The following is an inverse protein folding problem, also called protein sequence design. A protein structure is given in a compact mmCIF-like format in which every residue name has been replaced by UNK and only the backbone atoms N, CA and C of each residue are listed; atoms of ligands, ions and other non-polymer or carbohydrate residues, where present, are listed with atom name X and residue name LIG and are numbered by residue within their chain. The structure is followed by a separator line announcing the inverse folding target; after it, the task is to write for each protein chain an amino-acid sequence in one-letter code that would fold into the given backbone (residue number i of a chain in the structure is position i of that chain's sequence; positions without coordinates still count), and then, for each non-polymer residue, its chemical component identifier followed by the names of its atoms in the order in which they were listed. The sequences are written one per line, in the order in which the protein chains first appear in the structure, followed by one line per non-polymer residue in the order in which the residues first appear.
data_IF_930286974012
#
_entry.id   IF_930286974012
#
_cell.length_a   1.000
_cell.length_b   1.000
_cell.length_c   1.000
_cell.angle_alpha   90.00
_cell.angle_beta   90.00
_cell.angle_gamma   90.00
#
_symmetry.space_group_name_H-M   'P 1'
#
loop_
_entity.id
_entity.type
_entity.pdbx_description
1 polymer ?
#
# COMPACT_ATOMS: atom_id res chain seq x y z
N UNK A 1 38.49 20.47 -11.57
CA UNK A 1 37.64 19.37 -12.00
C UNK A 1 37.44 18.22 -11.36
N UNK A 2 36.51 17.70 -10.78
CA UNK A 2 35.66 16.68 -9.61
C UNK A 2 34.74 15.78 -10.55
N UNK A 3 35.14 14.97 -10.21
CA UNK A 3 34.09 13.43 -10.70
C UNK A 3 33.86 12.26 -9.33
N UNK A 4 32.87 11.70 -9.49
CA UNK A 4 32.68 11.23 -8.52
C UNK A 4 31.47 9.66 -9.53
N UNK A 5 32.12 8.38 -8.23
CA UNK A 5 30.71 7.37 -8.56
C UNK A 5 30.72 6.55 -7.49
N UNK A 6 29.50 5.71 -7.50
CA UNK A 6 29.20 5.30 -6.17
C UNK A 6 28.10 4.35 -6.87
N UNK A 7 27.37 3.57 -6.01
CA UNK A 7 26.78 2.35 -5.92
C UNK A 7 25.95 2.92 -4.69
N UNK A 8 24.67 2.84 -4.24
CA UNK A 8 23.90 2.45 -3.21
C UNK A 8 22.99 1.43 -3.11
N UNK A 9 22.63 0.90 -2.18
CA UNK A 9 21.39 -0.53 -2.46
C UNK A 9 20.28 -0.15 -1.29
N UNK A 10 19.33 -0.30 -1.81
CA UNK A 10 17.97 0.04 -0.34
C UNK A 10 17.53 -1.47 -0.64
N UNK A 11 17.63 -1.69 0.64
CA UNK A 11 16.79 -2.97 1.07
C UNK A 11 15.05 -3.01 1.56
N UNK A 12 14.17 -3.70 0.90
CA UNK A 12 12.85 -4.10 0.96
C UNK A 12 12.75 -3.39 2.23
N UNK A 13 11.41 -2.93 2.78
CA UNK A 13 11.37 -2.75 4.04
C UNK A 13 10.94 -4.01 4.88
N UNK A 14 10.93 -3.99 6.12
CA UNK A 14 10.88 -5.21 6.72
C UNK A 14 8.95 -5.78 6.97
N UNK A 15 8.39 -4.73 6.83
CA UNK A 15 7.00 -4.93 6.61
C UNK A 15 6.82 -6.01 5.27
N UNK A 16 7.16 -5.34 4.10
CA UNK A 16 6.92 -6.39 3.03
C UNK A 16 7.59 -7.64 2.77
N UNK A 17 8.84 -7.93 3.65
CA UNK A 17 9.29 -9.12 3.99
C UNK A 17 8.32 -10.01 4.84
N UNK A 18 7.75 -9.45 5.62
CA UNK A 18 6.93 -10.31 7.14
C UNK A 18 5.63 -9.22 6.89
N UNK A 19 4.90 -9.45 6.16
CA UNK A 19 3.79 -8.74 6.01
C UNK A 19 2.76 -9.37 7.57
N UNK A 20 2.39 -8.19 8.28
CA UNK A 20 1.19 -8.85 9.35
C UNK A 20 0.03 -9.57 8.88
N UNK A 21 -0.62 -10.54 9.40
CA UNK A 21 -1.80 -11.11 8.93
C UNK A 21 -2.59 -10.20 9.15
N UNK A 22 -3.34 -9.87 8.28
CA UNK A 22 -5.24 -9.03 8.11
C UNK A 22 -6.16 -9.59 8.49
N UNK A 23 -7.03 -8.77 9.12
CA UNK A 23 -8.38 -9.62 9.11
C UNK A 23 -9.44 -8.70 8.47
N UNK A 24 -10.80 -9.71 8.06
CA UNK A 24 -11.82 -8.84 7.66
C UNK A 24 -12.83 -9.47 7.82
N UNK A 25 -13.39 -8.60 8.75
CA UNK A 25 -15.07 -8.79 8.94
C UNK A 25 -16.07 -8.64 7.91
N UNK A 26 -16.65 -9.75 7.67
CA UNK A 26 -17.52 -10.46 6.39
C UNK A 26 -18.82 -9.98 7.06
N UNK A 27 -19.88 -9.23 6.66
CA UNK A 27 -20.87 -9.20 7.54
C UNK A 27 -21.83 -10.14 6.59
N UNK A 28 -22.01 -11.28 7.57
CA UNK A 28 -22.92 -12.80 6.94
C UNK A 28 -24.17 -12.86 7.41
N UNK A 29 -24.65 -11.90 8.46
CA UNK A 29 -25.94 -12.06 8.90
C UNK A 29 -26.45 -10.48 9.29
N UNK A 30 -27.45 -9.84 8.84
CA UNK A 30 -28.17 -8.71 9.48
C UNK A 30 -29.48 -8.63 9.73
N UNK A 31 -30.08 -8.27 10.34
CA UNK A 31 -31.12 -8.39 10.82
C UNK A 31 -31.53 -6.82 11.68
N UNK A 32 -33.08 -6.58 11.26
CA UNK A 32 -33.42 -5.32 11.72
C UNK A 32 -34.58 -5.30 12.47
N UNK A 33 -35.36 -5.34 13.39
CA UNK A 33 -36.74 -5.57 13.89
C UNK A 33 -37.28 -3.58 15.02
N UNK A 34 -37.58 -3.24 14.57
CA UNK A 34 -38.05 -1.83 15.08
C UNK A 34 -37.37 -1.15 15.07
N UNK A 35 -36.92 -0.15 16.06
CA UNK A 35 -35.37 0.39 16.23
C UNK A 35 -34.26 -0.18 16.60
N UNK A 36 -34.43 -1.74 16.51
CA UNK A 36 -33.27 -2.21 16.84
C UNK A 36 -32.39 -2.87 15.83
N UNK A 37 -31.54 -3.00 15.77
CA UNK A 37 -30.36 -3.80 14.32
C UNK A 37 -29.49 -4.68 14.82
N UNK A 38 -29.25 -5.88 14.16
CA UNK A 38 -28.28 -6.67 14.81
C UNK A 38 -27.60 -6.90 14.09
N UNK A 39 -26.26 -7.45 13.82
CA UNK A 39 -25.17 -7.62 12.64
C UNK A 39 -24.78 -8.66 13.20
N UNK A 40 -23.92 -9.87 12.68
CA UNK A 40 -23.25 -10.61 12.65
C UNK A 40 -21.99 -10.55 11.69
N UNK A 41 -21.01 -10.85 12.11
CA UNK A 41 -19.52 -10.41 11.20
C UNK A 41 -18.95 -12.27 11.68
N UNK A 42 -18.07 -12.47 10.82
CA UNK A 42 -17.54 -13.53 10.31
C UNK A 42 -16.03 -12.86 10.45
N UNK A 43 -15.26 -13.05 11.25
CA UNK A 43 -13.81 -12.48 11.30
C UNK A 43 -12.71 -13.41 10.25
N UNK A 44 -12.59 -13.33 9.34
CA UNK A 44 -11.59 -13.73 8.79
C UNK A 44 -10.21 -13.72 8.39
N UNK A 45 -9.08 -14.13 8.83
CA UNK A 45 -7.85 -14.17 9.47
C UNK A 45 -7.57 -14.44 7.34
N UNK A 46 -6.65 -13.29 6.47
CA UNK A 46 -6.12 -14.08 5.48
C UNK A 46 -4.11 -13.48 5.54
N UNK A 47 -3.66 -14.38 4.87
CA UNK A 47 -2.55 -14.31 4.43
C UNK A 47 -2.07 -13.35 2.98
N UNK A 48 -1.08 -12.33 3.44
CA UNK A 48 -0.69 -11.42 2.33
C UNK A 48 0.05 -12.26 1.44
N UNK A 49 0.51 -12.19 0.43
CA UNK A 49 1.26 -12.27 -0.67
C UNK A 49 2.13 -11.42 -0.29
N UNK A 50 3.69 -12.76 -0.37
CA UNK A 50 4.93 -12.00 -0.69
C UNK A 50 5.64 -12.38 -1.35
N UNK A 51 6.89 -11.62 -2.04
CA UNK A 51 7.31 -11.72 -3.12
C UNK A 51 8.47 -12.32 -2.88
N UNK A 52 9.11 -13.66 -3.06
CA UNK A 52 10.31 -14.49 -2.83
C UNK A 52 11.55 -13.81 -3.77
N UNK A 53 11.37 -13.86 -4.42
CA UNK A 53 12.23 -13.33 -5.69
C UNK A 53 12.14 -11.77 -5.64
N UNK A 54 12.03 -10.89 -4.59
CA UNK A 54 12.23 -9.63 -4.55
C UNK A 54 13.60 -9.51 -4.39
N UNK A 55 14.13 -8.25 -5.23
CA UNK A 55 15.98 -8.03 -5.52
C UNK A 55 15.89 -6.65 -4.64
N UNK A 56 16.95 -6.20 -4.13
CA UNK A 56 17.44 -5.13 -3.43
C UNK A 56 17.62 -4.02 -4.54
N UNK A 57 16.96 -3.05 -4.37
CA UNK A 57 16.91 -1.44 -5.38
C UNK A 57 18.80 -1.32 -5.62
N UNK A 58 19.01 -1.13 -6.66
CA UNK A 58 20.77 -0.43 -6.63
C UNK A 58 20.71 0.84 -7.71
N UNK A 59 21.19 1.96 -6.81
CA UNK A 59 21.23 3.03 -7.34
C UNK A 59 22.95 3.23 -7.90
N UNK A 60 22.85 3.86 -8.92
CA UNK A 60 24.17 3.89 -9.15
C UNK A 60 24.50 5.33 -9.77
N UNK A 61 25.39 5.83 -9.44
CA UNK A 61 25.35 7.54 -9.22
C UNK A 61 26.19 7.88 -10.24
N UNK A 62 26.55 8.98 -11.06
CA UNK A 62 27.92 9.22 -11.74
C UNK A 62 27.79 10.71 -11.93
N UNK A 63 28.80 11.52 -11.77
CA UNK A 63 29.12 13.02 -11.54
C UNK A 63 29.81 13.17 -12.14
N UNK A 64 29.84 14.82 -12.71
CA UNK A 64 31.49 14.74 -13.25
C UNK A 64 31.35 16.55 -13.18
N UNK A 65 32.00 17.07 -12.43
CA UNK A 65 31.91 18.75 -12.24
C UNK A 65 33.25 19.45 -12.92
N UNK A 66 33.13 20.79 -13.09
CA UNK A 66 34.19 21.99 -13.74
C UNK A 66 33.59 22.93 -12.49
N UNK A 67 34.49 23.21 -11.61
CA UNK A 67 34.51 24.87 -11.17
C UNK A 67 35.62 25.33 -11.33
N UNK A 68 35.84 26.88 -11.49
CA UNK A 68 36.01 28.02 -12.62
C UNK A 68 36.09 29.65 -11.85
N UNK A 69 37.16 30.01 -11.70
CA UNK A 69 36.96 31.15 -10.91
C UNK A 69 37.99 32.18 -11.83
N UNK A 70 37.35 32.95 -12.60
CA UNK A 70 37.96 34.61 -13.30
C UNK A 70 37.66 35.52 -13.44
N UNK A 71 38.12 36.80 -13.43
CA UNK A 71 37.65 38.06 -13.17
C UNK A 71 36.98 38.18 -12.13
N UNK A 72 36.74 37.71 -11.10
CA UNK A 72 36.32 37.62 -9.67
C UNK A 72 34.53 36.77 -9.91
N UNK A 73 34.83 36.30 -10.71
CA UNK A 73 33.36 35.64 -11.34
C UNK A 73 33.61 34.03 -11.06
N UNK A 74 32.78 32.87 -10.27
CA UNK A 74 32.87 32.11 -9.86
C UNK A 74 31.73 31.34 -10.58
N UNK A 75 32.38 30.15 -11.42
CA UNK A 75 31.62 29.15 -11.99
C UNK A 75 31.20 27.73 -11.82
N UNK A 76 30.37 27.35 -11.48
CA UNK A 76 30.22 25.48 -11.40
C UNK A 76 29.65 25.43 -12.63
N UNK A 77 29.60 24.16 -13.09
CA UNK A 77 28.94 23.29 -13.91
C UNK A 77 29.21 21.92 -13.11
N UNK A 78 28.00 21.15 -13.53
CA UNK A 78 28.13 19.77 -13.03
C UNK A 78 27.03 19.01 -13.76
N UNK A 79 27.68 17.81 -14.33
CA UNK A 79 26.84 17.32 -15.00
C UNK A 79 26.66 16.03 -14.11
N UNK A 80 25.26 15.14 -14.12
CA UNK A 80 25.49 13.72 -13.39
C UNK A 80 24.43 12.56 -14.61
N UNK A 81 24.59 11.60 -14.19
CA UNK A 81 23.92 10.42 -14.56
C UNK A 81 23.78 9.76 -13.94
N UNK A 82 21.99 9.16 -13.31
CA UNK A 82 22.02 8.33 -12.46
C UNK A 82 21.28 6.72 -12.81
N UNK A 83 21.12 6.10 -12.63
CA UNK A 83 20.53 4.74 -12.98
C UNK A 83 19.88 3.86 -12.07
N UNK A 84 18.34 4.24 -10.96
CA UNK A 84 18.23 3.23 -10.30
C UNK A 84 17.86 1.73 -11.01
N UNK A 85 17.99 0.29 -10.51
CA UNK A 85 17.35 -0.89 -11.20
C UNK A 85 16.79 -1.15 -10.43
N UNK A 86 15.94 -2.10 -10.56
CA UNK A 86 14.55 -3.02 -10.19
C UNK A 86 13.71 -1.81 -8.81
N UNK A 87 13.58 -0.94 -9.54
CA UNK A 87 12.80 0.39 -8.97
C UNK A 87 12.07 -0.86 -8.30
N UNK A 88 11.43 -0.38 -6.73
CA UNK A 88 10.58 -0.99 -5.51
C UNK A 88 8.79 -0.31 -6.78
N UNK A 89 7.99 -1.41 -6.81
CA UNK A 89 6.64 -0.80 -7.40
C UNK A 89 5.80 -1.85 -6.72
N UNK A 90 4.52 -1.47 -6.91
CA UNK A 90 3.20 -2.40 -5.90
C UNK A 90 2.44 -2.71 -7.17
N UNK A 91 2.06 -3.96 -7.62
CA UNK A 91 1.49 -5.09 -7.83
C UNK A 91 -0.11 -5.43 -7.44
N UNK A 92 -1.09 -5.08 -8.04
CA UNK A 92 -2.35 -5.78 -7.25
C UNK A 92 -2.24 -6.95 -7.78
N UNK A 93 -2.38 -7.65 -6.50
CA UNK A 93 -2.52 -9.51 -6.46
C UNK A 93 -4.03 -9.75 -5.92
N UNK A 94 -4.53 -10.38 -6.27
CA UNK A 94 -6.02 -10.78 -6.33
C UNK A 94 -5.60 -12.22 -5.85
N UNK A 95 -6.51 -12.67 -4.94
CA UNK A 95 -6.47 -14.06 -4.13
C UNK A 95 -7.89 -14.43 -3.99
N UNK A 96 -8.35 -15.45 -4.35
CA UNK A 96 -9.84 -16.20 -4.21
C UNK A 96 -10.05 -16.41 -2.79
N UNK A 97 -11.57 -16.18 -2.28
CA UNK A 97 -11.53 -16.20 -1.01
C UNK A 97 -12.76 -16.60 -1.07
N UNK A 98 -13.75 -17.69 -0.04
CA UNK A 98 -14.09 -18.50 0.43
C UNK A 98 -14.99 -17.97 1.96
N UNK A 99 -16.27 -17.39 2.21
CA UNK A 99 -16.98 -17.48 3.22
C UNK A 99 -18.12 -17.85 3.64
N UNK A 100 -18.58 -17.93 4.63
CA UNK A 100 -19.84 -18.67 4.87
C UNK A 100 -20.57 -17.59 5.33
N UNK A 101 -22.00 -17.55 4.56
CA UNK A 101 -23.27 -16.58 5.12
C UNK A 101 -24.03 -17.46 6.21
N UNK A 102 -25.30 -16.79 6.73
CA UNK A 102 -25.69 -17.31 6.93
C UNK A 102 -27.29 -16.79 6.67
N UNK A 103 -28.22 -18.16 6.49
CA UNK A 103 -29.05 -18.23 5.33
C UNK A 103 -30.07 -18.50 6.40
N UNK A 104 -31.17 -18.51 6.27
CA UNK A 104 -32.56 -19.31 6.89
C UNK A 104 -32.92 -20.32 6.14
N UNK A 105 -33.39 -21.59 7.05
CA UNK A 105 -33.77 -22.70 6.21
C UNK A 105 -34.56 -22.62 5.09
N UNK A 106 -34.39 -23.16 4.62
CA UNK A 106 -35.25 -23.62 3.30
C UNK A 106 -36.79 -23.92 3.76
N UNK A 107 -37.96 -23.17 3.83
CA UNK A 107 -39.05 -22.78 4.20
C UNK A 107 -39.53 -22.32 4.99
N UNK A 108 -38.46 -21.96 5.79
CA UNK A 108 -38.52 -20.96 7.14
C UNK A 108 -38.67 -19.57 7.11
N UNK A 109 -39.84 -18.97 7.28
CA UNK A 109 -39.96 -17.85 7.43
C UNK A 109 -39.55 -17.19 8.79
N UNK A 110 -38.50 -15.58 8.06
CA UNK A 110 -38.03 -14.90 10.08
C UNK A 110 -39.76 -14.45 10.34
N UNK A 111 -39.64 -14.42 11.73
CA UNK A 111 -40.55 -14.03 12.46
C UNK A 111 -40.33 -12.42 12.60
N UNK A 112 -41.74 -11.59 12.62
CA UNK A 112 -41.85 -9.89 12.52
C UNK A 112 -40.72 -9.77 13.82
N UNK A 113 -40.75 -10.98 14.85
CA UNK A 113 -40.48 -9.84 15.90
C UNK A 113 -39.27 -11.38 16.51
N UNK A 114 -38.20 -11.82 16.45
CA UNK A 114 -37.30 -12.59 16.40
C UNK A 114 -36.20 -12.37 17.62
N UNK A 115 -36.22 -13.46 18.41
CA UNK A 115 -34.66 -13.42 19.14
C UNK A 115 -33.56 -13.54 18.75
N UNK A 116 -32.92 -13.30 18.99
CA UNK A 116 -31.18 -14.35 18.11
C UNK A 116 -30.30 -14.45 19.19
N UNK A 117 -30.19 -15.65 19.02
CA UNK A 117 -29.05 -16.34 19.95
C UNK A 117 -27.35 -16.97 19.30
N UNK A 118 -26.52 -16.66 19.67
CA UNK A 118 -25.49 -16.47 19.28
C UNK A 118 -24.37 -17.38 20.29
N UNK A 119 -24.29 -18.66 19.21
CA UNK A 119 -23.11 -19.58 20.57
C UNK A 119 -21.99 -19.30 20.50
N UNK A 120 -20.75 -18.29 20.79
CA UNK A 120 -19.71 -17.91 20.73
C UNK A 120 -18.37 -19.15 20.75
N UNK A 121 -18.57 -20.16 21.19
CA UNK A 121 -18.04 -20.89 20.65
C UNK A 121 -18.13 -21.66 19.53
N UNK A 122 -19.27 -21.97 18.97
CA UNK A 122 -19.52 -22.62 17.84
C UNK A 122 -19.92 -21.60 16.69
N UNK A 123 -19.83 -20.34 16.79
CA UNK A 123 -20.81 -19.34 16.15
C UNK A 123 -21.75 -19.39 15.35
N UNK A 124 -22.60 -21.04 15.74
CA UNK A 124 -23.73 -21.03 15.78
C UNK A 124 -24.78 -20.02 15.36
N UNK A 125 -25.83 -19.66 14.85
CA UNK A 125 -26.62 -18.85 14.73
C UNK A 125 -28.25 -19.12 15.36
N UNK A 126 -28.57 -19.17 15.96
CA UNK A 126 -29.99 -19.39 16.48
C UNK A 126 -31.50 -17.98 16.82
N UNK A 127 -32.14 -18.63 15.86
CA UNK A 127 -33.52 -17.78 15.94
C UNK A 127 -34.78 -17.86 16.66
N UNK A 128 -35.26 -17.48 17.27
CA UNK A 128 -37.42 -18.13 18.07
C UNK A 128 -37.82 -16.42 17.61
N UNK A 129 -39.20 -16.82 16.99
CA UNK A 129 -40.09 -16.30 17.01
C UNK A 129 -40.68 -15.89 18.40
N UNK A 130 -41.63 -14.06 18.88
CA UNK A 130 -42.01 -14.28 20.27
C UNK A 130 -43.13 -15.27 20.93
N UNK A 131 -43.69 -16.47 19.97
CA UNK A 131 -44.56 -16.96 20.04
C UNK A 131 -44.11 -18.91 20.13
N UNK A 132 -42.96 -18.88 19.58
CA UNK A 132 -42.16 -19.93 19.69
C UNK A 132 -41.23 -20.30 20.74
N UNK A 133 -41.57 -21.28 21.17
CA UNK A 133 -40.79 -22.20 22.65
C UNK A 133 -39.29 -22.55 22.30
N UNK A 134 -38.98 -22.89 20.39
CA UNK A 134 -37.67 -23.31 20.49
C UNK A 134 -37.32 -22.88 19.73
N UNK A 135 -36.03 -22.87 19.42
CA UNK A 135 -34.84 -22.23 18.70
C UNK A 135 -34.60 -22.89 17.26
N UNK A 136 -34.88 -21.93 15.96
CA UNK A 136 -34.40 -22.74 15.18
C UNK A 136 -32.92 -22.38 15.10
N UNK A 137 -32.38 -23.21 14.28
CA UNK A 137 -30.35 -22.95 14.01
C UNK A 137 -30.44 -22.66 12.44
N UNK A 138 -29.98 -21.26 12.25
CA UNK A 138 -29.30 -20.87 10.85
C UNK A 138 -28.72 -21.63 9.97
N UNK A 139 -28.82 -21.77 9.11
CA UNK A 139 -28.04 -22.58 7.97
C UNK A 139 -26.48 -21.88 7.71
N UNK A 140 -25.40 -22.42 7.90
CA UNK A 140 -24.62 -21.77 7.37
C UNK A 140 -23.88 -22.10 5.63
N UNK A 141 -24.37 -21.32 4.77
CA UNK A 141 -24.03 -21.93 3.45
C UNK A 141 -22.50 -21.31 2.96
N UNK A 142 -21.85 -21.78 1.89
CA UNK A 142 -20.58 -21.10 1.43
C UNK A 142 -21.15 -20.75 0.34
N UNK A 143 -20.50 -19.51 0.58
CA UNK A 143 -21.01 -17.98 -0.53
C UNK A 143 -19.83 -18.69 -1.91
N UNK A 144 -20.16 -18.20 -2.96
CA UNK A 144 -19.47 -18.46 -4.18
C UNK A 144 -18.07 -17.11 -3.76
N UNK A 145 -17.26 -17.48 -4.45
CA UNK A 145 -16.01 -17.01 -4.32
C UNK A 145 -15.44 -15.88 -4.48
N UNK A 146 -15.22 -14.48 -4.00
CA UNK A 146 -14.75 -13.35 -3.88
C UNK A 146 -13.54 -12.96 -4.18
N UNK A 147 -13.09 -11.95 -4.33
CA UNK A 147 -11.54 -11.92 -4.26
C UNK A 147 -10.64 -10.97 -3.56
N UNK A 148 -10.17 -11.36 -2.33
CA UNK A 148 -9.11 -10.16 -2.13
C UNK A 148 -8.01 -9.48 -2.72
N UNK A 149 -8.04 -8.19 -2.84
CA UNK A 149 -7.39 -7.42 -3.23
C UNK A 149 -5.81 -7.18 -2.40
N UNK A 150 -4.40 -7.55 -2.56
CA UNK A 150 -3.56 -7.25 -1.76
C UNK A 150 -2.66 -6.40 -2.83
N UNK A 151 -1.70 -6.29 -2.30
CA UNK A 151 -0.46 -5.37 -3.03
C UNK A 151 0.32 -6.10 -2.34
N UNK A 152 1.53 -6.43 -3.18
CA UNK A 152 2.79 -7.05 -3.27
C UNK A 152 3.71 -6.23 -4.24
N UNK A 153 4.74 -5.99 -3.54
CA UNK A 153 5.90 -5.55 -4.15
C UNK A 153 6.83 -6.52 -4.58
N UNK A 154 7.25 -5.44 -5.67
CA UNK A 154 7.89 -5.87 -7.08
C UNK A 154 9.20 -5.34 -7.80
N UNK A 155 10.01 -5.74 -8.23
CA UNK A 155 10.92 -5.29 -9.05
C UNK A 155 10.91 -4.54 -10.19
N UNK A 156 10.00 -3.27 -10.19
CA UNK A 156 9.50 -2.63 -11.65
C UNK A 156 11.09 -2.02 -12.30
N UNK A 157 10.09 -1.51 -13.80
CA UNK A 157 11.00 -0.88 -14.30
C UNK A 157 12.56 0.15 -14.09
N UNK A 158 13.45 0.05 -14.41
CA UNK A 158 15.14 0.74 -14.36
C UNK A 158 14.39 2.46 -14.62
N UNK A 159 14.77 3.22 -13.64
CA UNK A 159 14.63 4.58 -13.66
C UNK A 159 16.43 5.02 -14.82
N UNK A 160 16.11 6.19 -15.44
CA UNK A 160 17.79 6.48 -15.83
C UNK A 160 16.88 8.15 -15.46
N UNK A 161 17.86 8.61 -15.03
CA UNK A 161 18.12 10.34 -15.03
C UNK A 161 19.35 10.97 -15.43
N UNK A 162 19.31 12.02 -16.11
CA UNK A 162 20.63 12.69 -16.52
C UNK A 162 19.99 13.88 -16.36
N UNK A 163 21.13 14.78 -16.18
CA UNK A 163 21.13 16.21 -15.94
C UNK A 163 22.16 17.22 -15.93
N UNK A 164 22.04 18.30 -15.97
CA UNK A 164 23.25 19.67 -16.15
C UNK A 164 22.89 20.66 -15.33
N UNK A 165 23.57 21.25 -14.27
CA UNK A 165 23.12 21.94 -13.57
C UNK A 165 24.72 23.01 -13.53
N UNK A 166 24.45 24.24 -13.81
CA UNK A 166 25.53 25.14 -13.47
C UNK A 166 24.74 26.35 -12.53
N UNK A 167 26.08 26.84 -11.88
CA UNK A 167 25.66 28.11 -10.96
C UNK A 167 26.92 29.17 -11.44
N UNK A 168 26.57 30.36 -11.14
CA UNK A 168 27.72 31.26 -11.46
C UNK A 168 27.54 32.95 -10.69
N UNK A 169 28.52 32.66 -9.81
CA UNK A 169 28.14 33.61 -8.98
C UNK A 169 28.77 35.44 -9.55
N UNK A 170 28.68 36.46 -9.75
CA UNK A 170 29.18 37.83 -9.80
C UNK A 170 29.88 38.40 -8.93
N UNK A 171 31.07 38.90 -9.34
CA UNK A 171 31.21 39.78 -8.47
C UNK A 171 30.61 40.99 -8.32
N UNK A 172 31.28 41.25 -6.91
CA UNK A 172 29.90 42.90 -6.32
C UNK A 172 29.85 43.97 -7.14
N UNK A 173 29.25 44.62 -7.45
CA UNK A 173 29.08 45.91 -8.08
C UNK A 173 29.33 46.68 -7.06
N UNK A 174 29.96 47.08 -6.76
CA UNK A 174 30.63 48.15 -6.21
C UNK A 174 30.04 49.24 -5.22
N UNK A 175 29.45 49.85 -6.44
CA UNK A 175 28.44 51.17 -6.68
C UNK A 175 26.98 51.17 -6.15
N UNK A 176 27.05 49.96 -6.04
CA UNK A 176 24.95 49.70 -5.69
C UNK A 176 25.47 48.42 -4.37
N UNK A 177 26.53 47.81 -4.11
CA UNK A 177 26.87 46.78 -3.10
C UNK A 177 25.76 45.74 -3.55
N UNK A 178 26.16 45.29 -4.64
CA UNK A 178 25.03 44.16 -5.12
C UNK A 178 25.61 43.03 -5.99
N UNK A 179 25.71 41.54 -5.58
CA UNK A 179 26.04 40.55 -6.03
C UNK A 179 24.61 40.28 -6.52
N UNK A 180 24.94 39.11 -7.55
CA UNK A 180 23.78 38.28 -8.58
C UNK A 180 24.35 36.98 -8.25
N UNK A 181 23.67 35.75 -8.57
CA UNK A 181 24.16 34.84 -9.01
C UNK A 181 23.07 34.39 -9.87
N UNK A 182 23.26 33.08 -10.69
CA UNK A 182 22.89 32.52 -11.62
C UNK A 182 22.90 31.04 -11.56
N UNK A 183 21.48 30.28 -11.07
CA UNK A 183 21.79 29.18 -11.06
C UNK A 183 20.63 28.40 -12.34
N UNK A 184 20.77 27.20 -13.10
CA UNK A 184 19.85 26.93 -14.31
C UNK A 184 20.50 25.63 -13.74
N UNK A 185 19.81 24.93 -14.25
CA UNK A 185 19.02 23.12 -14.11
C UNK A 185 18.61 22.69 -15.48
N UNK A 186 18.81 21.48 -15.86
CA UNK A 186 17.87 21.03 -17.32
C UNK A 186 18.38 19.15 -16.75
N UNK A 187 17.06 18.65 -16.50
CA UNK A 187 16.90 16.94 -16.36
C UNK A 187 16.07 16.38 -17.87
#
# INVERSE_FOLDING_TARGET
LRGGWGVTEKLPSYYVLYPKQEYRDILTFGFSHGDSVSYIYYTQPYKLTTNPDLKWQKNYNSEIGLDASFCGMKVSLAGFYNITRGCYNYLSVYTPFSYNILRQPDGYTMPSKASIKVDSQTGEVFIRGTEEDYWTPMELKVTDRTFVKSQQQNNGADIKRAGLEMTMDFPEIRPIRTTFRLDASYT
#
